data_IF_774523168016
#
_entry.id   IF_774523168016
#
_cell.length_a   1.000
_cell.length_b   1.000
_cell.length_c   1.000
_cell.angle_alpha   90.00
_cell.angle_beta   90.00
_cell.angle_gamma   90.00
#
_symmetry.space_group_name_H-M   'P 1'
#
loop_
_entity.id
_entity.type
_entity.pdbx_description
1 polymer ?
#
# COMPACT_ATOMS: atom_id res chain seq x y z
N UNK A 1 -6.78 35.39 14.12
CA UNK A 1 -6.42 34.85 13.01
C UNK A 1 -7.17 33.41 12.92
N UNK A 2 -8.09 33.54 11.75
CA UNK A 2 -8.78 32.34 11.38
C UNK A 2 -8.62 31.26 10.25
N UNK A 3 -7.66 30.14 10.48
CA UNK A 3 -7.41 29.18 9.50
C UNK A 3 -8.12 28.58 8.97
N UNK A 4 -8.80 29.14 8.00
CA UNK A 4 -10.03 28.62 7.08
C UNK A 4 -9.42 27.39 6.33
N UNK A 5 -8.92 26.52 7.04
CA UNK A 5 -8.31 25.15 6.07
C UNK A 5 -10.12 24.71 5.17
N UNK A 6 -9.86 25.32 3.96
CA UNK A 6 -10.75 24.88 2.68
C UNK A 6 -11.26 23.36 2.51
N UNK A 7 -12.63 22.88 3.03
CA UNK A 7 -12.51 21.31 2.64
C UNK A 7 -11.50 20.65 1.68
N UNK A 8 -11.00 20.50 1.99
CA UNK A 8 -10.15 18.89 0.36
C UNK A 8 -11.23 18.72 -0.06
N UNK A 9 -11.97 18.74 -1.28
CA UNK A 9 -12.95 18.32 -2.25
C UNK A 9 -11.82 17.78 -2.72
N UNK A 10 -12.60 16.13 -2.54
CA UNK A 10 -11.99 15.08 -2.81
C UNK A 10 -12.16 14.59 -4.72
N UNK A 11 -11.50 15.91 -4.99
CA UNK A 11 -12.09 15.00 -6.64
C UNK A 11 -11.04 14.27 -7.00
N UNK A 12 -11.54 12.87 -7.54
CA UNK A 12 -11.59 11.55 -8.31
C UNK A 12 -11.45 12.25 -9.71
N UNK A 13 -9.85 12.20 -9.80
CA UNK A 13 -9.33 12.43 -11.16
C UNK A 13 -8.82 11.12 -11.93
N UNK A 14 -9.03 10.92 -13.08
CA UNK A 14 -8.86 9.84 -13.83
C UNK A 14 -7.80 9.96 -14.30
N UNK A 15 -7.02 8.80 -14.34
CA UNK A 15 -5.47 8.33 -14.60
C UNK A 15 -4.90 8.96 -15.90
N UNK A 16 -5.77 9.27 -16.63
CA UNK A 16 -6.09 9.81 -18.31
C UNK A 16 -5.72 11.66 -17.99
N UNK A 17 -6.42 11.93 -17.22
CA UNK A 17 -6.79 13.40 -16.77
C UNK A 17 -5.50 14.14 -15.56
N UNK A 18 -5.14 13.07 -15.14
CA UNK A 18 -3.47 12.97 -14.22
C UNK A 18 -2.37 13.21 -14.58
N UNK A 19 -2.29 12.02 -15.83
CA UNK A 19 -1.10 12.34 -16.88
C UNK A 19 -1.17 13.55 -17.62
N UNK A 20 -2.51 14.03 -17.91
CA UNK A 20 -2.56 15.15 -18.89
C UNK A 20 -2.08 16.57 -18.01
N UNK A 21 -2.62 16.45 -17.12
CA UNK A 21 -2.29 17.28 -15.40
C UNK A 21 -0.56 17.69 -15.19
N UNK A 22 0.25 16.68 -15.43
CA UNK A 22 1.20 16.47 -14.88
C UNK A 22 1.95 16.99 -16.35
N UNK A 23 1.74 16.50 -17.48
CA UNK A 23 2.51 16.74 -18.94
C UNK A 23 2.57 18.20 -18.92
N UNK A 24 1.19 19.22 -17.82
CA UNK A 24 1.47 20.57 -18.48
C UNK A 24 2.13 21.24 -16.92
N UNK A 25 1.81 21.26 -16.29
CA UNK A 25 2.37 21.22 -14.95
C UNK A 25 3.64 20.76 -14.21
N UNK A 26 4.01 19.52 -14.58
CA UNK A 26 5.59 19.58 -14.38
C UNK A 26 6.46 20.64 -14.46
N UNK A 27 6.61 21.11 -15.90
CA UNK A 27 7.61 22.05 -16.50
C UNK A 27 7.60 23.25 -15.56
N UNK A 28 8.99 23.11 -14.59
CA UNK A 28 9.03 24.39 -13.58
C UNK A 28 9.71 25.75 -14.24
N UNK A 29 9.73 25.57 -15.76
CA UNK A 29 10.01 26.53 -16.74
C UNK A 29 8.82 27.51 -16.38
N UNK A 30 7.42 27.30 -16.38
CA UNK A 30 6.25 27.73 -16.40
C UNK A 30 5.74 28.13 -15.63
N UNK A 31 6.23 27.95 -14.40
CA UNK A 31 6.38 29.06 -12.77
C UNK A 31 7.58 29.76 -12.32
N UNK A 32 6.99 30.67 -11.65
CA UNK A 32 8.27 31.65 -11.29
C UNK A 32 8.18 30.88 -9.87
N UNK A 33 9.39 31.62 -9.16
CA UNK A 33 9.72 31.07 -7.87
C UNK A 33 8.64 31.40 -6.87
N UNK A 34 7.85 32.43 -6.82
CA UNK A 34 6.86 32.61 -5.97
C UNK A 34 5.38 31.37 -6.70
N UNK A 35 5.75 30.72 -7.62
CA UNK A 35 4.66 29.29 -7.68
C UNK A 35 3.39 30.01 -8.40
N UNK A 36 3.77 31.19 -9.54
CA UNK A 36 2.90 31.84 -10.23
C UNK A 36 2.78 31.00 -11.19
N UNK A 37 2.13 31.09 -12.74
CA UNK A 37 1.46 30.92 -13.70
C UNK A 37 2.47 31.80 -14.59
N UNK A 38 3.33 31.19 -15.46
CA UNK A 38 4.11 31.66 -16.42
C UNK A 38 4.25 31.05 -17.75
N UNK A 39 3.59 29.98 -17.88
CA UNK A 39 3.56 29.67 -19.21
C UNK A 39 2.43 30.43 -20.44
N UNK A 40 2.17 29.81 -21.57
CA UNK A 40 1.20 30.60 -22.69
C UNK A 40 -0.05 29.69 -22.64
N UNK A 41 -0.74 30.55 -22.38
CA UNK A 41 -1.82 30.27 -22.17
C UNK A 41 -2.98 30.08 -21.04
N UNK A 42 -4.31 29.26 -20.72
CA UNK A 42 -4.82 29.58 -19.30
C UNK A 42 -4.06 28.78 -18.15
N UNK A 43 -4.10 29.83 -17.28
CA UNK A 43 -3.34 28.55 -16.29
C UNK A 43 -3.90 27.10 -16.18
N UNK A 44 -3.28 26.27 -15.99
CA UNK A 44 -4.03 24.57 -15.64
C UNK A 44 -4.08 24.78 -14.20
N UNK A 45 -5.56 23.81 -14.07
CA UNK A 45 -5.18 23.75 -12.26
C UNK A 45 -4.28 22.58 -11.96
N UNK A 46 -3.20 23.25 -11.53
CA UNK A 46 -1.94 22.59 -11.27
C UNK A 46 -2.04 22.28 -9.46
N UNK A 47 -2.60 22.95 -8.83
CA UNK A 47 -2.91 22.76 -7.07
C UNK A 47 -4.29 21.89 -6.65
N UNK A 48 -4.27 20.84 -7.87
CA UNK A 48 -5.38 19.51 -7.54
C UNK A 48 -4.84 19.02 -6.76
N UNK A 49 -5.34 18.15 -5.33
CA UNK A 49 -4.99 17.29 -4.60
C UNK A 49 -5.47 16.33 -4.70
N UNK A 50 -5.09 14.82 -4.88
CA UNK A 50 -5.43 13.84 -4.72
C UNK A 50 -5.01 12.78 -3.69
N UNK A 51 -6.07 12.65 -2.76
CA UNK A 51 -5.67 11.87 -1.47
C UNK A 51 -6.77 10.67 -1.22
N UNK A 52 -6.02 9.33 -1.24
CA UNK A 52 -6.85 8.02 -1.14
C UNK A 52 -6.16 7.40 -0.01
N UNK A 53 -7.21 6.98 0.82
CA UNK A 53 -7.10 5.85 1.74
C UNK A 53 -7.57 4.66 1.71
N UNK A 54 -7.43 3.55 2.06
CA UNK A 54 -7.70 2.43 2.36
C UNK A 54 -7.23 1.30 3.33
N UNK A 55 -7.85 0.47 3.50
CA UNK A 55 -7.28 -0.36 4.61
C UNK A 55 -8.00 -1.82 4.19
N UNK A 56 -6.88 -2.93 4.51
CA UNK A 56 -6.97 -4.39 3.78
C UNK A 56 -6.64 -4.95 5.25
N UNK A 57 -7.40 -6.34 5.40
CA UNK A 57 -6.65 -6.77 6.37
C UNK A 57 -7.48 -8.03 6.31
N UNK A 58 -6.08 -9.09 6.62
CA UNK A 58 -6.52 -11.04 6.24
C UNK A 58 -6.45 -11.25 7.48
N UNK A 59 -7.37 -12.54 8.06
CA UNK A 59 -7.30 -13.12 9.22
C UNK A 59 -6.94 -14.19 9.10
N UNK A 60 -5.87 -15.08 9.37
CA UNK A 60 -6.02 -16.33 9.09
C UNK A 60 -6.16 -17.06 10.59
N UNK A 61 -7.21 -18.18 11.06
CA UNK A 61 -6.95 -18.84 11.97
C UNK A 61 -6.83 -20.41 12.04
N UNK A 62 -6.01 -20.69 13.29
CA UNK A 62 -5.89 -21.93 13.49
C UNK A 62 -6.51 -22.57 14.31
N UNK A 63 -7.30 -23.33 13.51
CA UNK A 63 -8.51 -24.41 14.61
C UNK A 63 -7.75 -25.93 15.00
N UNK A 64 -6.76 -26.23 14.52
CA UNK A 64 -6.10 -27.31 14.77
C UNK A 64 -4.38 -27.52 14.87
N UNK A 65 -3.86 -28.14 15.75
CA UNK A 65 -2.32 -28.31 15.79
C UNK A 65 -1.83 -28.40 14.58
N UNK A 66 -2.12 -29.66 13.46
CA UNK A 66 -1.91 -29.36 12.46
C UNK A 66 -1.53 -28.52 11.60
N UNK A 67 -2.57 -27.34 11.44
CA UNK A 67 -2.81 -26.36 10.98
C UNK A 67 -1.81 -24.96 11.08
N UNK A 68 -1.04 -25.19 12.82
CA UNK A 68 -0.19 -24.50 13.67
C UNK A 68 0.58 -24.75 13.26
N UNK A 69 1.12 -26.13 12.90
CA UNK A 69 2.38 -26.60 12.73
C UNK A 69 2.76 -26.48 11.09
N UNK A 70 1.66 -26.57 10.34
CA UNK A 70 1.62 -26.36 8.81
C UNK A 70 2.37 -25.09 9.07
N UNK A 71 1.84 -23.86 8.97
CA UNK A 71 2.27 -22.63 9.27
C UNK A 71 3.66 -22.53 10.09
N UNK A 72 3.92 -23.15 11.37
CA UNK A 72 5.73 -22.62 12.06
C UNK A 72 6.30 -23.27 10.48
N UNK A 73 6.05 -24.59 10.55
CA UNK A 73 7.06 -25.21 9.54
C UNK A 73 7.24 -25.08 8.36
N UNK A 74 6.74 -24.44 7.39
CA UNK A 74 6.29 -23.50 6.04
C UNK A 74 7.50 -21.81 6.69
N UNK A 75 7.03 -21.47 7.51
CA UNK A 75 7.93 -19.87 8.18
C UNK A 75 9.20 -20.27 8.60
N UNK A 76 9.20 -21.68 9.26
CA UNK A 76 11.10 -21.60 9.16
C UNK A 76 11.88 -22.25 8.17
N UNK A 77 11.16 -23.38 7.43
CA UNK A 77 11.58 -23.67 6.04
C UNK A 77 11.95 -22.48 5.38
N UNK A 78 11.09 -21.30 5.36
CA UNK A 78 11.00 -20.35 4.08
C UNK A 78 12.79 -19.53 4.73
N UNK A 79 12.27 -19.41 6.40
CA UNK A 79 13.36 -18.46 6.61
C UNK A 79 14.98 -19.14 6.06
N UNK A 80 14.92 -20.17 6.86
CA UNK A 80 15.97 -21.36 6.46
C UNK A 80 16.29 -21.44 4.96
N UNK A 81 15.18 -21.42 3.94
CA UNK A 81 15.89 -21.58 2.64
C UNK A 81 16.73 -20.52 1.57
N UNK A 82 15.74 -19.21 2.53
CA UNK A 82 15.70 -18.05 1.47
C UNK A 82 16.42 -17.31 2.40
N UNK A 83 16.97 -16.93 3.25
CA UNK A 83 17.87 -16.32 4.07
C UNK A 83 16.71 -14.70 4.97
N UNK A 84 15.65 -14.70 3.89
CA UNK A 84 14.89 -13.84 4.26
C UNK A 84 13.61 -14.51 3.18
N UNK A 85 12.52 -14.56 3.98
CA UNK A 85 11.29 -15.00 4.01
C UNK A 85 10.69 -13.32 3.10
N UNK A 86 10.90 -13.15 2.06
CA UNK A 86 10.64 -11.74 0.94
C UNK A 86 9.06 -11.89 1.37
N UNK A 87 8.59 -11.13 2.30
CA UNK A 87 7.66 -10.38 2.60
C UNK A 87 6.81 -9.79 1.52
N UNK A 88 6.08 -9.71 0.52
CA UNK A 88 6.07 -9.16 -0.61
C UNK A 88 4.81 -8.22 0.40
N UNK A 89 4.92 -7.50 1.26
CA UNK A 89 3.71 -6.77 1.42
C UNK A 89 2.69 -6.43 0.92
N UNK A 90 3.29 -5.39 -0.27
CA UNK A 90 2.18 -4.94 -1.80
C UNK A 90 1.94 -5.97 -2.50
N UNK A 91 2.45 -6.74 -2.38
CA UNK A 91 2.04 -8.05 -3.37
C UNK A 91 0.66 -8.90 -2.26
N UNK A 92 1.08 -9.01 -1.68
CA UNK A 92 0.00 -9.76 -0.24
C UNK A 92 -1.42 -8.55 -0.53
N UNK A 93 -0.94 -7.48 -0.33
CA UNK A 93 -1.95 -6.42 -0.38
C UNK A 93 -2.56 -6.75 -1.60
N UNK A 94 -1.62 -6.74 -2.73
CA UNK A 94 -2.38 -6.82 -4.14
C UNK A 94 -3.12 -8.46 -4.64
N UNK A 95 -2.79 -9.07 -4.01
CA UNK A 95 -3.15 -10.44 -4.03
C UNK A 95 -4.81 -10.57 -3.32
N UNK A 96 -4.43 -9.87 -2.00
CA UNK A 96 -5.64 -9.49 -1.35
C UNK A 96 -6.84 -8.43 -2.13
N UNK A 97 -6.29 -7.50 -2.94
CA UNK A 97 -7.13 -6.48 -3.40
C UNK A 97 -7.53 -7.00 -4.71
N UNK A 98 -6.93 -8.09 -5.23
CA UNK A 98 -7.41 -8.46 -6.76
C UNK A 98 -8.21 -9.42 -6.44
N UNK A 99 -8.50 -10.37 -5.24
CA UNK A 99 -9.62 -11.59 -5.67
C UNK A 99 -8.42 -12.95 -6.20
N UNK A 100 -7.05 -12.79 -6.09
CA UNK A 100 -5.75 -13.72 -6.93
C UNK A 100 -6.03 -13.09 -8.73
N UNK A 101 -7.16 -12.33 -9.17
CA UNK A 101 -6.88 -11.91 -10.54
C UNK A 101 -5.77 -10.33 -10.67
N UNK A 102 -4.99 -11.56 -11.44
CA UNK A 102 -4.14 -10.30 -11.05
C UNK A 102 -3.93 -9.25 -12.73
N UNK A 103 -4.72 -7.88 -12.75
CA UNK A 103 -5.03 -7.79 -14.06
C UNK A 103 -3.56 -6.44 -14.31
N UNK A 104 -2.70 -6.55 -13.52
CA UNK A 104 -1.95 -5.59 -13.19
C UNK A 104 -0.44 -6.74 -14.10
N UNK A 105 -0.26 -5.91 -15.23
CA UNK A 105 0.87 -6.91 -15.74
C UNK A 105 2.09 -7.58 -15.24
N UNK A 106 2.33 -8.70 -15.53
CA UNK A 106 3.35 -9.46 -15.00
C UNK A 106 4.52 -9.00 -14.04
N UNK A 107 4.81 -8.10 -15.41
CA UNK A 107 6.73 -7.10 -15.06
C UNK A 107 6.13 -6.41 -14.07
N UNK A 108 5.01 -5.56 -13.43
CA UNK A 108 4.76 -4.92 -12.74
C UNK A 108 4.91 -5.08 -11.39
N UNK A 109 4.35 -6.57 -11.16
CA UNK A 109 4.40 -7.24 -9.80
C UNK A 109 5.67 -7.67 -9.29
N UNK A 110 6.50 -8.52 -10.22
CA UNK A 110 7.89 -8.92 -10.75
C UNK A 110 8.91 -8.17 -9.89
N UNK A 111 8.55 -6.71 -10.34
CA UNK A 111 9.45 -5.33 -10.16
C UNK A 111 8.98 -5.62 -8.75
N UNK A 112 7.82 -4.99 -8.40
CA UNK A 112 7.18 -5.11 -6.50
C UNK A 112 7.95 -6.06 -5.87
N UNK A 113 7.72 -7.00 -6.39
CA UNK A 113 8.46 -8.35 -5.19
C UNK A 113 9.66 -8.68 -5.18
N UNK A 114 10.39 -8.06 -6.51
CA UNK A 114 11.60 -8.16 -5.91
C UNK A 114 12.41 -6.62 -5.29
N UNK A 115 11.99 -5.77 -4.65
CA UNK A 115 12.40 -4.57 -3.85
C UNK A 115 11.88 -4.66 -2.42
N UNK A 116 10.44 -5.49 -2.39
CA UNK A 116 10.19 -6.22 -1.04
C UNK A 116 10.42 -6.89 -0.32
N UNK A 117 11.36 -8.18 -1.32
CA UNK A 117 11.84 -9.11 -0.64
C UNK A 117 13.15 -9.36 -0.11
N UNK A 118 13.70 -7.81 0.49
CA UNK A 118 14.53 -7.53 1.40
C UNK A 118 14.43 -6.99 2.86
N UNK A 119 12.57 -7.00 3.20
CA UNK A 119 12.03 -6.35 4.15
C UNK A 119 11.57 -7.35 4.93
N UNK A 120 12.59 -7.85 5.86
CA UNK A 120 12.46 -8.42 6.81
C UNK A 120 11.19 -8.61 7.78
N UNK A 121 9.94 -9.21 7.51
CA UNK A 121 8.73 -8.89 8.02
C UNK A 121 8.81 -9.93 9.60
N UNK A 122 9.12 -10.10 10.78
CA UNK A 122 8.94 -10.95 11.33
C UNK A 122 7.60 -11.53 11.83
N UNK A 123 7.77 -13.19 11.78
CA UNK A 123 6.53 -13.87 11.38
C UNK A 123 6.43 -14.78 12.47
N UNK A 124 4.48 -14.23 13.55
CA UNK A 124 5.16 -14.78 15.06
C UNK A 124 4.78 -16.81 14.89
N UNK A 125 5.19 -17.53 15.62
CA UNK A 125 4.85 -18.96 15.78
C UNK A 125 3.08 -19.04 16.13
N UNK A 126 2.74 -19.79 15.73
CA UNK A 126 1.30 -20.10 16.29
C UNK A 126 0.98 -21.28 16.80
N UNK A 127 -0.09 -21.20 17.83
CA UNK A 127 -0.26 -22.07 18.17
C UNK A 127 -2.03 -22.92 17.97
N UNK A 128 -3.28 -23.82 18.22
CA UNK A 128 -4.10 -24.24 18.12
C UNK A 128 -4.81 -23.12 18.77
N UNK A 129 -5.99 -22.66 18.02
CA UNK A 129 -7.17 -21.67 18.43
C UNK A 129 -6.26 -19.98 18.79
N UNK A 130 -5.28 -20.36 17.93
CA UNK A 130 -4.35 -18.63 17.57
C UNK A 130 -5.25 -18.06 16.37
N UNK A 131 -5.03 -16.97 16.28
CA UNK A 131 -5.33 -16.19 15.11
C UNK A 131 -4.53 -14.91 14.47
N UNK A 132 -3.77 -15.26 13.41
CA UNK A 132 -2.84 -13.98 12.96
C UNK A 132 -3.62 -13.35 11.67
N UNK A 133 -3.52 -11.76 12.33
CA UNK A 133 -4.28 -10.64 11.34
C UNK A 133 -3.03 -9.92 10.66
N UNK A 134 -3.06 -9.94 9.17
CA UNK A 134 -2.26 -8.86 8.47
C UNK A 134 -2.72 -7.65 8.01
N UNK A 135 -3.13 -6.37 8.50
CA UNK A 135 -3.29 -5.28 7.75
C UNK A 135 -2.88 -4.63 7.30
N UNK A 136 -2.97 -4.24 6.01
CA UNK A 136 -2.49 -2.86 5.30
C UNK A 136 -3.21 -2.00 5.25
N UNK A 137 -2.60 -0.81 5.28
CA UNK A 137 -3.31 0.81 5.48
C UNK A 137 -2.43 1.45 4.49
N UNK A 138 -3.04 1.98 3.40
CA UNK A 138 -2.53 2.36 2.09
C UNK A 138 -3.05 3.51 2.18
N UNK A 139 -2.06 5.05 2.08
CA UNK A 139 -2.05 6.45 1.65
C UNK A 139 -1.49 6.44 -0.07
N UNK A 140 -2.44 7.11 -0.64
CA UNK A 140 -2.03 7.73 -1.74
C UNK A 140 -2.10 9.28 -1.44
N UNK A 141 -0.67 9.91 -2.25
CA UNK A 141 -1.14 11.50 -2.58
C UNK A 141 -0.47 12.00 -3.74
N UNK A 142 -1.08 12.57 -4.11
CA UNK A 142 -0.68 12.95 -6.00
C UNK A 142 -1.15 14.69 -5.60
N UNK A 143 -0.22 15.49 -6.34
CA UNK A 143 -0.62 16.47 -7.27
C UNK A 143 0.54 16.84 -7.92
N UNK A 144 -0.13 17.28 -9.32
CA UNK A 144 0.08 17.82 -10.36
C UNK A 144 1.51 19.14 -10.75
N UNK A 145 1.04 19.46 -9.63
CA UNK A 145 2.47 20.73 -9.36
C UNK A 145 3.64 20.16 -9.16
N UNK A 146 4.93 21.01 -8.95
CA UNK A 146 6.28 20.64 -9.43
C UNK A 146 6.74 20.36 -8.16
N UNK A 147 6.33 21.19 -7.42
CA UNK A 147 6.63 20.71 -5.49
C UNK A 147 5.77 19.95 -5.05
N UNK A 148 4.54 19.11 -5.61
CA UNK A 148 3.81 18.84 -5.17
C UNK A 148 3.80 17.09 -4.48
N UNK A 149 2.81 16.87 -3.55
CA UNK A 149 3.29 15.42 -3.30
C UNK A 149 3.35 14.27 -4.09
N UNK A 150 4.23 13.56 -4.14
CA UNK A 150 3.57 12.59 -4.93
C UNK A 150 4.15 10.91 -4.39
N UNK A 151 3.36 10.82 -2.99
CA UNK A 151 3.63 9.40 -2.60
C UNK A 151 2.91 8.59 -1.90
N UNK A 152 3.24 7.12 -2.26
CA UNK A 152 2.21 6.25 -1.88
C UNK A 152 2.74 5.43 -0.36
N UNK A 153 1.95 5.39 0.53
CA UNK A 153 2.73 5.22 2.03
C UNK A 153 1.65 3.75 2.20
N UNK A 154 2.20 2.78 2.80
CA UNK A 154 1.78 1.15 3.03
C UNK A 154 2.52 0.86 4.23
N UNK A 155 1.70 1.39 5.28
CA UNK A 155 1.61 0.73 6.66
C UNK A 155 1.35 -0.78 6.95
N UNK A 156 1.89 -1.72 7.01
CA UNK A 156 1.54 -2.91 7.68
C UNK A 156 2.04 -3.21 8.97
N UNK A 157 0.79 -3.51 9.64
CA UNK A 157 0.67 -4.25 11.11
C UNK A 157 0.03 -5.35 11.53
N UNK A 158 1.41 -6.29 11.70
CA UNK A 158 1.17 -7.80 12.07
C UNK A 158 0.06 -7.74 13.56
N UNK A 159 -1.01 -8.47 13.58
CA UNK A 159 -1.13 -9.04 14.77
C UNK A 159 -1.58 -10.82 15.14
N UNK A 160 -1.04 -11.40 16.06
CA UNK A 160 -1.09 -12.43 16.54
C UNK A 160 -2.05 -12.37 17.88
N UNK A 161 -2.92 -13.23 17.75
CA UNK A 161 -3.83 -13.42 18.98
C UNK A 161 -3.98 -14.69 19.35
N UNK A 162 -3.77 -15.09 20.85
CA UNK A 162 -4.46 -16.35 21.09
C UNK A 162 -6.11 -16.77 21.51
N UNK A 163 -5.87 -18.02 21.79
CA UNK A 163 -7.05 -18.75 21.86
C UNK A 163 -8.35 -18.18 22.85
N UNK A 164 -7.64 -16.85 23.81
CA UNK A 164 -8.57 -15.85 23.95
C UNK A 164 -8.96 -14.65 23.24
N UNK A 165 -8.08 -14.43 22.03
CA UNK A 165 -8.62 -13.09 21.45
C UNK A 165 -7.31 -12.44 22.04
N UNK A 166 -6.49 -12.69 22.94
CA UNK A 166 -5.61 -11.84 23.44
C UNK A 166 -4.08 -11.40 22.63
N UNK A 167 -4.14 -10.43 22.39
CA UNK A 167 -2.63 -10.11 21.69
C UNK A 167 -1.59 -10.45 22.37
N UNK A 168 -0.87 -11.59 21.39
CA UNK A 168 0.27 -11.68 22.16
C UNK A 168 2.04 -11.29 21.56
N UNK A 169 1.51 -11.18 19.95
CA UNK A 169 2.51 -10.25 19.64
C UNK A 169 1.67 -9.12 18.58
N UNK A 170 2.28 -7.70 18.38
CA UNK A 170 2.22 -6.87 17.77
C UNK A 170 3.39 -6.51 16.83
N UNK A 171 3.38 -6.31 15.33
CA UNK A 171 4.63 -5.73 15.06
C UNK A 171 3.89 -4.54 13.79
N UNK A 172 4.42 -3.47 13.42
CA UNK A 172 4.46 -2.25 12.70
C UNK A 172 5.67 -1.88 11.78
N UNK A 173 4.91 -2.08 10.64
CA UNK A 173 6.04 -1.20 9.64
C UNK A 173 5.27 -0.45 8.47
N UNK A 174 6.27 0.96 8.21
CA UNK A 174 5.91 1.98 7.32
C UNK A 174 7.00 1.61 6.32
N UNK A 175 6.61 1.89 5.13
CA UNK A 175 7.15 1.70 4.16
C UNK A 175 6.30 3.23 2.88
N UNK A 176 7.62 3.71 2.53
CA UNK A 176 7.41 5.15 1.63
C UNK A 176 7.89 5.14 0.49
N UNK A 177 6.50 5.02 -0.68
CA UNK A 177 7.48 4.64 -2.52
C UNK A 177 6.92 5.72 -2.74
N UNK A 178 7.94 6.60 -3.58
CA UNK A 178 7.58 7.42 -4.56
C UNK A 178 7.07 7.11 -5.28
N UNK A 179 6.27 7.52 -6.17
CA UNK A 179 5.04 7.41 -7.47
C UNK A 179 6.00 6.62 -8.32
N UNK A 180 7.16 7.23 -8.95
CA UNK A 180 8.22 6.80 -9.79
C UNK A 180 8.89 5.77 -9.42
N UNK A 181 8.75 5.01 -8.19
CA UNK A 181 9.53 3.87 -8.03
C UNK A 181 8.58 2.72 -7.75
N UNK A 182 7.08 2.80 -8.52
CA UNK A 182 6.50 2.21 -8.64
C UNK A 182 5.91 1.80 -10.04
N UNK A 183 5.18 1.31 -10.69
CA UNK A 183 4.50 0.93 -11.88
C UNK A 183 3.63 1.98 -12.00
N UNK A 184 3.13 2.33 -13.03
CA UNK A 184 2.32 3.15 -13.19
C UNK A 184 0.88 3.02 -12.98
N UNK A 185 0.06 3.90 -11.99
CA UNK A 185 -1.11 3.65 -12.00
C UNK A 185 -1.12 2.51 -10.82
N UNK A 186 -0.20 1.40 -10.09
CA UNK A 186 -0.69 0.33 -9.15
C UNK A 186 -1.00 1.04 -7.81
N UNK A 187 -0.18 2.31 -7.12
CA UNK A 187 -0.59 2.67 -6.38
C UNK A 187 -1.89 3.51 -6.00
N UNK A 188 -2.46 4.16 -7.16
CA UNK A 188 -3.55 4.71 -7.22
C UNK A 188 -4.60 3.93 -7.22
N UNK A 189 -4.42 2.49 -7.96
CA UNK A 189 -5.56 1.48 -8.25
C UNK A 189 -5.48 0.46 -6.33
N UNK A 190 -4.28 0.28 -6.10
CA UNK A 190 -4.10 -0.21 -4.69
C UNK A 190 -4.71 0.47 -3.40
N UNK A 191 -5.05 2.27 -3.11
CA UNK A 191 -5.51 3.27 -2.44
C UNK A 191 -6.75 3.26 -2.79
N UNK A 192 -7.61 3.45 -3.97
CA UNK A 192 -8.66 3.72 -4.25
C UNK A 192 -9.39 2.23 -4.38
N UNK A 193 -8.85 1.07 -4.15
CA UNK A 193 -9.42 -0.22 -3.53
C UNK A 193 -10.18 0.16 -2.53
N UNK A 194 -11.82 -0.69 -2.38
CA UNK A 194 -12.41 -0.45 -0.82
C UNK A 194 -11.85 -1.46 -0.12
N UNK A 195 -11.55 -0.52 1.12
CA UNK A 195 -11.16 -1.34 2.08
C UNK A 195 -12.22 -2.74 2.70
N UNK A 196 -11.44 -3.90 3.41
CA UNK A 196 -12.49 -4.92 3.53
C UNK A 196 -11.29 -5.51 4.48
N UNK A 197 -12.47 -6.08 5.32
CA UNK A 197 -11.38 -7.49 6.29
C UNK A 197 -11.82 -8.50 5.65
N UNK A 198 -11.07 -9.60 5.39
CA UNK A 198 -11.40 -10.97 5.43
C UNK A 198 -10.63 -12.27 6.46
N UNK A 199 -10.98 -13.23 6.12
CA UNK A 199 -11.05 -14.08 7.10
C UNK A 199 -10.75 -16.00 6.63
N UNK A 200 -9.99 -16.16 6.82
CA UNK A 200 -9.92 -17.74 6.48
C UNK A 200 -9.20 -19.07 7.92
N UNK A 201 -10.02 -19.91 7.51
CA UNK A 201 -8.88 -21.10 8.15
C UNK A 201 -7.93 -21.49 7.81
N UNK A 202 -6.31 -21.48 8.16
CA UNK A 202 -5.53 -21.94 7.53
C UNK A 202 -5.38 -23.33 7.39
N UNK A 203 -5.21 -24.07 6.49
CA UNK A 203 -5.50 -25.68 6.14
C UNK A 203 -4.23 -26.18 5.50
#
# INVERSE_FOLDING_TARGET
MLTNTLPVKHIRITSAEAKMLEAKCSNRLKWSDSGQWMGRGTKPNCFITDTLHNRVSHTYSFPTDGSAMKWNDMHEKGIRYTGHMATVGLSVALGLISGGYVAVGAGAIAAIVKDEVQAGIPYPRMARGWSFEVVFEHTFKWSPHPWGQKVFIQKITLISRDHHGTVVSQSESEKHYQLTELPDGVARMIASSPSRSTTSLFE
#
